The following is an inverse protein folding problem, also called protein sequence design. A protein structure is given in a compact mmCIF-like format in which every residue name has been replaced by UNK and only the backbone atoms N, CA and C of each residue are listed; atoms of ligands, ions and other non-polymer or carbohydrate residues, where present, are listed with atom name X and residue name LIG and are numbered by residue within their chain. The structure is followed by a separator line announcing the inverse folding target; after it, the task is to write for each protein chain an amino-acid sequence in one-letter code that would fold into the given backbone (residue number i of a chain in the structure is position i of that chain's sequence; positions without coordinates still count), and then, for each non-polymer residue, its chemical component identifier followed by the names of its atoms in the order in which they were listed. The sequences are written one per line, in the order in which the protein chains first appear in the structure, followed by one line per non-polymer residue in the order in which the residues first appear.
data_IF_721793730998
#
_entry.id   IF_721793730998
#
_cell.length_a   1.000
_cell.length_b   1.000
_cell.length_c   1.000
_cell.angle_alpha   90.00
_cell.angle_beta   90.00
_cell.angle_gamma   90.00
#
_symmetry.space_group_name_H-M   'P 1'
#
loop_
_entity.id
_entity.type
_entity.pdbx_description
1 polymer ?
#
# COMPACT_ATOMS: atom_id res chain seq x y z
N UNK A 1 7.99 9.75 -16.84
CA UNK A 1 6.38 8.99 -17.05
C UNK A 1 5.35 10.58 -17.02
N UNK A 2 4.83 11.05 -17.72
CA UNK A 2 4.14 12.45 -17.76
C UNK A 2 2.44 11.68 -17.69
N UNK A 3 1.60 12.57 -17.03
CA UNK A 3 0.68 11.74 -16.90
C UNK A 3 -0.24 13.32 -16.41
N UNK A 4 -1.40 13.37 -17.29
CA UNK A 4 -2.80 14.61 -17.29
C UNK A 4 -3.93 14.10 -16.28
N UNK A 5 -3.78 15.23 -14.99
CA UNK A 5 -5.46 14.80 -14.67
C UNK A 5 -6.59 15.50 -15.06
N UNK A 6 -8.05 15.08 -14.55
CA UNK A 6 -9.30 16.06 -15.00
C UNK A 6 -9.26 17.55 -13.93
N UNK A 7 -8.70 17.32 -13.54
CA UNK A 7 -8.39 18.99 -12.27
C UNK A 7 -7.56 19.41 -12.67
N UNK A 8 -6.72 19.35 -13.96
CA UNK A 8 -6.40 20.14 -15.04
C UNK A 8 -4.67 19.93 -14.29
N UNK A 9 -4.08 19.30 -13.67
CA UNK A 9 -2.60 19.07 -13.09
C UNK A 9 -2.11 17.99 -14.17
N UNK A 10 -0.91 18.83 -14.22
CA UNK A 10 0.34 18.01 -15.31
C UNK A 10 1.38 16.92 -14.22
N UNK A 11 1.10 15.95 -13.45
CA UNK A 11 2.10 14.97 -12.99
C UNK A 11 3.15 14.27 -13.45
N UNK A 12 4.82 14.77 -13.58
CA UNK A 12 5.36 13.57 -13.49
C UNK A 12 6.07 12.78 -12.57
N UNK A 13 6.51 11.61 -12.80
CA UNK A 13 6.62 10.55 -12.55
C UNK A 13 7.97 10.37 -12.75
N UNK A 14 8.91 10.03 -11.59
CA UNK A 14 9.92 9.28 -11.99
C UNK A 14 10.47 8.31 -10.94
N UNK A 15 10.33 7.16 -11.63
CA UNK A 15 9.93 5.29 -11.00
C UNK A 15 11.08 5.03 -10.72
N UNK A 16 12.31 5.46 -10.99
CA UNK A 16 14.09 5.17 -10.47
C UNK A 16 13.95 6.19 -9.16
N UNK A 17 13.24 7.40 -9.02
CA UNK A 17 12.98 8.71 -7.35
C UNK A 17 12.07 7.65 -6.36
N UNK A 18 11.10 7.43 -7.31
CA UNK A 18 9.89 7.58 -5.97
C UNK A 18 8.36 6.81 -6.87
N UNK A 19 8.59 5.11 -6.39
CA UNK A 19 7.01 4.70 -6.94
C UNK A 19 5.36 5.24 -6.28
N UNK A 20 5.41 5.83 -5.57
CA UNK A 20 4.31 6.06 -4.42
C UNK A 20 3.60 7.17 -4.25
N UNK A 21 4.61 8.22 -5.08
CA UNK A 21 4.02 9.56 -5.39
C UNK A 21 4.61 10.30 -6.70
N UNK A 22 4.07 10.98 -7.20
CA UNK A 22 4.77 12.07 -8.47
C UNK A 22 6.03 12.70 -7.82
N UNK A 23 6.93 12.73 -8.78
CA UNK A 23 8.04 13.97 -8.30
C UNK A 23 7.57 14.74 -8.50
N UNK A 24 7.07 15.45 -9.49
CA UNK A 24 6.33 16.59 -9.63
C UNK A 24 5.23 16.78 -9.98
N UNK A 25 3.95 17.77 -9.65
CA UNK A 25 2.70 18.23 -9.89
C UNK A 25 2.17 19.60 -9.85
N UNK A 26 2.12 19.98 -11.17
CA UNK A 26 1.92 21.59 -11.86
C UNK A 26 0.79 21.51 -11.91
N UNK A 27 -0.14 22.96 -11.53
CA UNK A 27 -1.56 23.23 -12.11
C UNK A 27 -1.71 23.69 -13.46
N UNK A 28 -1.52 23.31 -14.41
CA UNK A 28 -1.63 24.71 -16.00
C UNK A 28 -2.92 25.34 -15.76
N UNK A 29 -4.26 24.63 -15.74
CA UNK A 29 -5.40 25.35 -16.39
C UNK A 29 -6.49 24.47 -14.98
N UNK A 30 -7.33 25.18 -14.44
CA UNK A 30 -8.50 24.71 -13.87
C UNK A 30 -9.25 23.87 -14.14
N UNK A 31 -9.46 23.72 -15.75
CA UNK A 31 -10.42 22.79 -16.53
C UNK A 31 -9.56 21.25 -16.57
N UNK A 32 -10.32 20.60 -17.18
CA UNK A 32 -9.59 19.08 -17.59
C UNK A 32 -8.69 19.25 -18.43
N UNK A 33 -7.12 18.57 -18.64
CA UNK A 33 -7.04 18.54 -19.33
C UNK A 33 -7.09 17.21 -20.08
N UNK A 34 -7.09 16.96 -21.47
CA UNK A 34 -7.68 15.76 -22.34
C UNK A 34 -6.69 15.46 -23.28
N UNK A 35 -5.48 15.86 -23.66
CA UNK A 35 -4.62 15.38 -24.47
C UNK A 35 -3.47 15.85 -24.13
N UNK A 36 -2.36 14.52 -24.17
CA UNK A 36 -0.43 15.36 -24.06
C UNK A 36 -0.12 14.58 -25.05
N UNK A 37 0.60 15.49 -25.73
CA UNK A 37 1.52 14.93 -26.91
C UNK A 37 3.11 15.31 -26.47
N UNK A 38 4.13 14.68 -26.19
CA UNK A 38 5.40 15.04 -26.18
C UNK A 38 6.32 15.17 -26.96
N UNK A 39 7.20 16.22 -27.43
CA UNK A 39 8.26 16.14 -28.18
C UNK A 39 8.95 15.31 -28.31
N UNK A 40 9.66 14.58 -29.87
CA UNK A 40 10.52 13.82 -30.05
C UNK A 40 11.88 13.76 -29.37
N UNK A 41 12.45 15.29 -28.73
CA UNK A 41 13.46 15.42 -27.82
C UNK A 41 12.97 14.60 -26.49
N UNK A 42 11.99 15.31 -26.15
CA UNK A 42 11.36 15.11 -25.10
C UNK A 42 11.59 16.35 -23.64
N UNK A 43 12.16 17.18 -24.25
CA UNK A 43 11.98 18.87 -23.52
C UNK A 43 10.73 18.98 -23.33
N UNK A 44 9.89 19.10 -24.60
CA UNK A 44 8.79 19.55 -24.41
C UNK A 44 7.38 19.11 -24.44
N UNK A 45 6.62 19.38 -24.03
CA UNK A 45 5.15 18.35 -24.28
C UNK A 45 3.84 19.80 -23.91
N UNK A 46 3.30 19.27 -24.80
CA UNK A 46 2.45 20.00 -25.31
C UNK A 46 0.74 19.21 -24.41
N UNK A 47 -0.04 19.95 -23.81
CA UNK A 47 -0.85 19.54 -23.24
C UNK A 47 -2.49 20.14 -23.72
N UNK A 48 -3.28 19.87 -24.25
CA UNK A 48 -4.80 19.97 -24.68
C UNK A 48 -5.72 20.42 -23.06
N UNK A 49 -6.64 21.53 -23.29
CA UNK A 49 -7.42 21.38 -22.48
C UNK A 49 -9.07 20.91 -22.64
N UNK A 50 -10.16 20.66 -21.89
CA UNK A 50 -11.82 20.58 -22.99
C UNK A 50 -12.27 21.87 -23.49
N UNK A 51 -11.40 23.61 -22.96
CA UNK A 51 -11.77 24.09 -23.65
C UNK A 51 -11.54 24.62 -25.12
N UNK A 52 -10.54 24.19 -25.49
CA UNK A 52 -9.69 24.07 -27.10
C UNK A 52 -8.43 24.86 -26.57
N UNK A 53 -7.97 25.25 -25.41
CA UNK A 53 -6.81 25.42 -25.11
C UNK A 53 -5.43 24.91 -25.53
N UNK A 54 -4.76 24.75 -26.06
CA UNK A 54 -3.40 24.39 -26.14
C UNK A 54 -2.20 24.51 -24.93
N UNK A 55 -1.52 24.16 -24.44
CA UNK A 55 -0.65 24.16 -22.75
C UNK A 55 0.86 23.92 -23.50
N UNK A 56 2.24 24.80 -23.71
CA UNK A 56 3.25 24.04 -23.96
C UNK A 56 4.33 24.33 -22.78
N UNK A 57 4.41 23.16 -22.31
CA UNK A 57 5.35 22.84 -20.88
C UNK A 57 6.94 22.39 -21.20
N UNK A 58 7.35 23.30 -20.61
CA UNK A 58 8.98 23.03 -21.49
C UNK A 58 10.07 21.93 -19.75
N UNK A 59 10.30 20.61 -20.19
CA UNK A 59 10.68 19.92 -19.09
C UNK A 59 11.88 20.28 -18.35
N UNK A 60 12.01 20.28 -16.98
CA UNK A 60 13.73 20.28 -16.61
C UNK A 60 14.88 19.05 -17.21
N UNK A 61 16.15 19.80 -17.58
CA UNK A 61 16.71 18.43 -17.82
C UNK A 61 17.01 17.87 -16.40
N UNK A 62 16.79 17.44 -15.58
CA UNK A 62 17.08 16.31 -14.46
C UNK A 62 15.45 15.53 -15.23
N UNK A 63 14.61 15.78 -16.02
CA UNK A 63 13.28 14.78 -16.04
C UNK A 63 13.74 14.13 -17.16
N UNK A 64 14.98 14.97 -18.07
CA UNK A 64 15.08 14.10 -19.59
C UNK A 64 16.23 13.44 -20.05
N UNK A 65 17.03 14.05 -18.95
CA UNK A 65 18.44 12.93 -18.96
C UNK A 65 17.82 11.25 -18.61
N UNK A 66 18.48 10.79 -19.35
CA UNK A 66 18.53 9.28 -19.33
C UNK A 66 19.96 8.69 -19.16
N UNK A 67 20.36 8.12 -17.67
CA UNK A 67 21.42 7.27 -18.10
C UNK A 67 21.33 6.21 -18.22
N UNK A 68 23.22 5.64 -18.66
CA UNK A 68 22.99 4.19 -19.55
C UNK A 68 22.68 2.91 -18.20
N UNK A 69 22.35 3.07 -17.25
CA UNK A 69 21.94 1.82 -16.17
C UNK A 69 20.82 2.26 -15.85
N UNK A 70 19.78 3.58 -15.95
CA UNK A 70 18.22 3.69 -15.55
C UNK A 70 17.55 2.30 -16.16
N UNK A 71 17.56 1.90 -17.42
CA UNK A 71 17.14 0.41 -17.77
C UNK A 71 17.11 -0.56 -17.45
N UNK A 72 18.69 -0.77 -16.63
CA UNK A 72 18.98 -2.01 -15.85
C UNK A 72 17.94 -1.81 -14.39
N UNK A 73 18.36 -0.57 -13.85
CA UNK A 73 17.42 -0.29 -12.28
C UNK A 73 16.12 -0.39 -12.72
N UNK A 74 15.48 0.45 -13.58
CA UNK A 74 14.28 -0.02 -13.80
C UNK A 74 13.57 -1.19 -13.78
N UNK A 75 14.61 -2.21 -14.86
CA UNK A 75 14.63 -3.78 -14.77
C UNK A 75 14.24 -4.45 -13.57
N UNK A 76 15.49 -4.27 -12.93
CA UNK A 76 15.58 -4.73 -11.44
C UNK A 76 14.06 -4.66 -10.23
N UNK A 77 13.68 -3.26 -9.85
CA UNK A 77 12.53 -2.34 -9.43
C UNK A 77 11.56 -3.17 -9.63
N UNK A 78 11.25 -3.11 -10.87
CA UNK A 78 10.04 -4.28 -11.24
C UNK A 78 10.09 -5.66 -11.09
N UNK A 79 11.27 -6.31 -10.73
CA UNK A 79 11.31 -7.34 -10.59
C UNK A 79 11.14 -7.89 -9.29
N UNK A 80 11.54 -7.08 -8.66
CA UNK A 80 11.75 -6.64 -6.89
C UNK A 80 9.79 -6.95 -6.54
N UNK A 81 9.61 -6.01 -7.29
CA UNK A 81 7.85 -5.30 -7.03
C UNK A 81 7.32 -6.63 -7.56
N UNK A 82 7.09 -7.21 -8.60
CA UNK A 82 6.57 -8.46 -8.74
C UNK A 82 6.56 -9.98 -7.96
N UNK A 83 7.90 -9.90 -8.07
CA UNK A 83 8.30 -10.84 -6.55
C UNK A 83 7.83 -10.52 -5.28
N UNK A 84 7.71 -9.50 -4.82
CA UNK A 84 6.97 -9.00 -3.44
C UNK A 84 5.61 -9.32 -3.77
N UNK A 85 4.56 -9.09 -4.62
CA UNK A 85 3.51 -9.02 -5.67
C UNK A 85 3.27 -10.46 -5.53
N UNK A 86 4.38 -11.19 -5.35
CA UNK A 86 3.34 -13.13 -5.96
C UNK A 86 3.87 -13.52 -4.21
N UNK A 87 4.71 -13.00 -3.80
CA UNK A 87 5.35 -13.60 -2.15
C UNK A 87 3.68 -13.40 -1.30
N UNK A 88 2.97 -12.03 -1.61
CA UNK A 88 1.99 -11.56 -0.98
C UNK A 88 0.54 -11.95 -0.93
N UNK A 89 0.63 -12.36 -2.04
CA UNK A 89 -0.72 -13.38 -3.30
C UNK A 89 -0.98 -14.59 -2.39
N UNK A 90 0.88 -15.21 -2.56
CA UNK A 90 0.56 -16.71 -2.05
C UNK A 90 0.06 -16.34 -0.52
N UNK A 91 0.60 -15.68 0.50
CA UNK A 91 0.27 -15.91 1.87
C UNK A 91 -1.37 -15.53 1.78
N UNK A 92 -1.65 -14.14 1.22
CA UNK A 92 -3.39 -14.21 0.70
C UNK A 92 -4.14 -15.31 1.10
N UNK A 93 -3.82 -16.17 -0.19
CA UNK A 93 -3.94 -17.56 -0.49
C UNK A 93 -4.36 -18.43 0.49
N UNK A 94 -3.20 -18.57 1.43
CA UNK A 94 -3.04 -19.84 2.51
C UNK A 94 -3.65 -18.86 3.68
N UNK A 95 -3.78 -17.85 3.69
CA UNK A 95 -4.94 -16.72 4.84
C UNK A 95 -6.65 -17.29 4.41
N UNK A 96 -6.59 -17.17 3.38
CA UNK A 96 -8.22 -17.91 2.97
C UNK A 96 -8.51 -19.33 2.82
N UNK A 97 -7.54 -19.73 2.75
CA UNK A 97 -7.44 -21.50 2.91
C UNK A 97 -7.68 -21.82 3.96
N UNK A 98 -6.71 -21.07 5.68
CA UNK A 98 -7.25 -21.55 6.52
C UNK A 98 -8.55 -21.05 7.07
N UNK A 99 -8.88 -19.69 6.56
CA UNK A 99 -10.21 -19.48 6.91
C UNK A 99 -11.26 -20.17 6.88
N UNK A 100 -11.36 -20.78 5.58
CA UNK A 100 -12.43 -21.63 5.13
C UNK A 100 -12.17 -23.42 5.32
N UNK A 101 -11.02 -23.25 6.83
CA UNK A 101 -11.21 -24.93 7.33
C UNK A 101 -11.91 -24.30 8.34
N UNK A 102 -13.28 -24.92 8.51
CA UNK A 102 -13.93 -24.36 10.01
C UNK A 102 -12.81 -25.42 11.14
N UNK A 103 -12.25 -25.04 11.70
CA UNK A 103 -12.30 -26.09 13.18
C UNK A 103 -11.53 -27.44 13.21
N UNK A 104 -11.02 -28.16 11.74
CA UNK A 104 -10.48 -29.34 11.78
C UNK A 104 -8.97 -29.27 12.21
N UNK A 105 -8.78 -28.77 13.32
CA UNK A 105 -7.65 -28.66 14.03
C UNK A 105 -7.59 -27.78 15.31
N UNK A 106 -8.76 -28.50 16.05
CA UNK A 106 -9.45 -27.76 17.46
C UNK A 106 -8.97 -29.55 18.52
N UNK A 107 -8.23 -30.23 17.48
CA UNK A 107 -7.39 -31.40 18.31
C UNK A 107 -6.03 -31.50 18.94
N UNK A 108 -5.33 -30.49 19.00
CA UNK A 108 -4.21 -30.05 19.42
C UNK A 108 -4.12 -28.74 20.22
N UNK A 109 -3.99 -29.15 21.44
CA UNK A 109 -3.92 -27.59 22.28
C UNK A 109 -5.36 -26.51 22.01
N UNK A 110 -6.25 -27.44 22.80
CA UNK A 110 -6.78 -26.30 23.73
C UNK A 110 -6.16 -26.76 24.71
N UNK A 111 -5.81 -25.74 25.42
CA UNK A 111 -5.36 -25.32 26.99
C UNK A 111 -6.94 -25.42 27.44
N UNK A 112 -7.35 -26.78 28.57
CA UNK A 112 -8.60 -26.70 28.94
C UNK A 112 -9.19 -25.38 29.14
N UNK A 113 -10.43 -25.39 28.41
CA UNK A 113 -11.39 -24.26 28.57
C UNK A 113 -11.32 -24.17 29.87
N UNK A 114 -11.72 -22.75 30.39
CA UNK A 114 -11.85 -22.14 31.91
C UNK A 114 -12.89 -22.34 32.85
N UNK A 115 -13.45 -23.84 32.38
CA UNK A 115 -14.95 -24.29 33.86
C UNK A 115 -14.68 -23.82 35.04
N UNK A 116 -13.19 -24.32 35.33
CA UNK A 116 -13.14 -24.62 37.38
C UNK A 116 -12.90 -23.06 37.31
N UNK A 117 -12.51 -21.64 36.55
CA UNK A 117 -12.52 -20.60 37.30
C UNK A 117 -13.81 -19.85 38.37
N UNK A 118 -15.12 -20.16 38.16
CA UNK A 118 -16.00 -19.89 38.96
C UNK A 118 -15.40 -20.83 40.37
N UNK A 119 -15.42 -21.54 40.18
CA UNK A 119 -15.85 -22.88 41.38
C UNK A 119 -13.95 -22.81 41.76
N UNK A 120 -13.39 -22.44 41.57
CA UNK A 120 -11.89 -22.07 42.12
C UNK A 120 -12.12 -20.49 42.88
N UNK A 121 -12.38 -20.01 42.49
CA UNK A 121 -12.81 -18.37 43.12
C UNK A 121 -13.38 -18.69 44.14
N UNK A 122 -14.56 -19.53 44.27
CA UNK A 122 -15.64 -19.95 45.27
C UNK A 122 -15.24 -20.30 46.40
N UNK A 123 -14.14 -21.70 46.15
CA UNK A 123 -13.04 -22.02 47.18
C UNK A 123 -12.51 -21.08 48.33
N UNK A 124 -11.89 -20.32 47.27
CA UNK A 124 -11.20 -19.25 47.73
C UNK A 124 -11.55 -18.50 48.61
N UNK A 125 -12.93 -17.87 48.21
CA UNK A 125 -13.60 -16.94 49.02
C UNK A 125 -14.02 -17.92 50.25
N UNK A 126 -14.46 -18.78 50.29
CA UNK A 126 -14.65 -19.93 51.33
C UNK A 126 -13.48 -20.52 52.18
N UNK A 127 -12.59 -20.27 52.13
CA UNK A 127 -11.33 -20.27 52.61
C UNK A 127 -10.89 -19.26 53.38
N UNK A 128 -10.85 -17.92 52.65
CA UNK A 128 -10.84 -16.65 53.11
C UNK A 128 -11.77 -16.22 54.38
N UNK A 129 -12.68 -17.00 54.34
CA UNK A 129 -14.01 -16.50 54.89
C UNK A 129 -14.21 -17.16 56.65
N UNK A 130 -13.43 -18.56 56.16
CA UNK A 130 -13.13 -19.35 57.14
C UNK A 130 -12.10 -19.05 57.94
N UNK A 131 -11.31 -18.28 57.34
CA UNK A 131 -9.65 -17.74 58.22
C UNK A 131 -10.31 -16.45 58.99
N UNK A 132 -10.94 -15.55 58.29
CA UNK A 132 -11.31 -14.99 59.15
C UNK A 132 -12.50 -14.63 60.38
N UNK A 133 -13.19 -15.58 60.40
CA UNK A 133 -14.30 -16.15 61.26
C UNK A 133 -13.21 -16.84 62.44
N UNK A 134 -12.17 -17.55 62.15
CA UNK A 134 -11.38 -18.30 63.22
C UNK A 134 -10.23 -17.20 63.79
N UNK A 135 -10.01 -15.78 63.59
CA UNK A 135 -9.62 -14.53 64.09
C UNK A 135 -10.33 -13.88 64.70
N UNK A 136 -11.55 -14.16 64.78
CA UNK A 136 -12.77 -13.17 66.06
C UNK A 136 -13.12 -14.13 66.93
#
# INVERSE_FOLDING_TARGET
MVLTQSNGVLAVWDLLRCQQRPALTTQLCPEPLLSLCMHETGTLAACGSEKGNIYLVEMSPNMTQTDKNDKALLTAILERESKRERILEARLRELRLRQKQPERTASSATLPAPADLPAVSAQYALAVRRELAALS
#
